data_IF_309572013143
#
_entry.id   IF_309572013143
#
_cell.length_a   1.000
_cell.length_b   1.000
_cell.length_c   1.000
_cell.angle_alpha   90.00
_cell.angle_beta   90.00
_cell.angle_gamma   90.00
#
_symmetry.space_group_name_H-M   'P 1'
#
loop_
_entity.id
_entity.type
_entity.pdbx_description
1 polymer ?
#
# COMPACT_ATOMS: atom_id res chain seq x y z
N UNK A 1 -3.28 20.00 -4.68
CA UNK A 1 -3.41 18.10 -4.14
C UNK A 1 -4.20 17.35 -4.95
N UNK A 2 -3.95 16.35 -5.34
CA UNK A 2 -4.52 15.02 -6.19
C UNK A 2 -5.80 14.58 -6.01
N UNK A 3 -6.64 14.36 -7.22
CA UNK A 3 -7.53 13.75 -6.47
C UNK A 3 -7.64 12.48 -5.52
N UNK A 4 -6.77 11.60 -6.27
CA UNK A 4 -6.71 10.36 -6.07
C UNK A 4 -6.46 10.30 -4.31
N UNK A 5 -5.30 11.31 -3.89
CA UNK A 5 -5.27 11.14 -2.52
C UNK A 5 -6.24 11.37 -1.43
N UNK A 6 -7.33 12.80 -2.12
CA UNK A 6 -8.52 12.99 -1.30
C UNK A 6 -9.26 12.39 -1.30
N UNK A 7 -9.72 11.30 -2.55
CA UNK A 7 -10.29 9.81 -2.20
C UNK A 7 -9.64 8.97 -1.52
N UNK A 8 -8.79 8.74 -1.47
CA UNK A 8 -8.18 7.75 -0.41
C UNK A 8 -8.56 8.03 0.63
N UNK A 9 -7.89 9.33 1.41
CA UNK A 9 -8.26 10.08 2.58
C UNK A 9 -9.99 9.78 3.10
N UNK A 10 -10.69 10.66 2.08
CA UNK A 10 -12.35 10.51 2.62
C UNK A 10 -12.81 9.23 2.68
N UNK A 11 -12.56 8.13 1.61
CA UNK A 11 -12.93 7.00 1.77
C UNK A 11 -12.51 5.98 3.59
N UNK A 12 -10.95 6.35 3.55
CA UNK A 12 -10.72 5.81 4.51
C UNK A 12 -11.51 6.10 5.98
N UNK A 13 -11.82 7.87 6.32
CA UNK A 13 -12.55 8.37 7.01
C UNK A 13 -13.93 7.79 7.34
N UNK A 14 -14.36 7.34 5.89
CA UNK A 14 -15.63 7.19 5.76
C UNK A 14 -16.02 5.51 6.35
N UNK A 15 -14.81 4.59 6.01
CA UNK A 15 -14.71 3.45 6.27
C UNK A 15 -14.98 3.32 8.32
N UNK A 16 -14.00 4.19 8.60
CA UNK A 16 -14.00 4.68 10.09
C UNK A 16 -14.53 5.00 11.15
N UNK A 17 -15.51 5.49 10.00
CA UNK A 17 -16.89 6.01 10.58
C UNK A 17 -18.45 4.99 10.38
N UNK A 18 -18.01 4.32 9.48
CA UNK A 18 -18.88 3.06 9.34
C UNK A 18 -18.92 2.01 10.65
N UNK A 19 -17.41 1.64 11.06
CA UNK A 19 -17.43 0.45 11.76
C UNK A 19 -17.90 0.47 13.29
N UNK A 20 -18.41 1.37 13.65
CA UNK A 20 -19.04 1.93 15.11
C UNK A 20 -20.67 0.88 14.62
N UNK A 21 -21.07 0.80 13.14
CA UNK A 21 -22.52 0.55 13.26
C UNK A 21 -22.73 -0.19 12.55
N UNK A 22 -21.51 -1.42 12.51
CA UNK A 22 -22.07 -2.71 11.89
C UNK A 22 -22.75 -3.47 12.70
N UNK A 23 -23.70 -4.28 12.36
CA UNK A 23 -24.76 -5.10 13.23
C UNK A 23 -24.38 -6.40 13.91
N UNK A 24 -23.55 -6.57 12.59
CA UNK A 24 -23.64 -8.26 12.43
C UNK A 24 -21.83 -8.78 12.72
N UNK A 25 -21.36 -9.91 13.76
CA UNK A 25 -20.58 -10.64 14.01
C UNK A 25 -20.47 -11.35 12.57
N UNK A 26 -19.27 -11.40 11.65
CA UNK A 26 -18.87 -11.87 10.53
C UNK A 26 -19.07 -13.81 11.09
N UNK A 27 -19.40 -14.63 10.06
CA UNK A 27 -19.16 -16.01 10.02
C UNK A 27 -17.40 -16.39 10.46
N UNK A 28 -17.42 -17.39 10.68
CA UNK A 28 -15.64 -17.89 11.75
C UNK A 28 -14.92 -17.58 10.45
N UNK A 29 -15.02 -18.29 9.59
CA UNK A 29 -14.20 -17.96 8.25
C UNK A 29 -14.10 -16.72 8.10
N UNK A 30 -14.83 -15.92 7.79
CA UNK A 30 -14.90 -14.14 7.29
C UNK A 30 -13.58 -13.83 8.25
N UNK A 31 -13.96 -13.94 9.71
CA UNK A 31 -13.02 -13.27 10.70
C UNK A 31 -11.27 -13.99 10.62
N UNK A 32 -11.33 -15.03 9.66
CA UNK A 32 -10.05 -15.79 9.95
C UNK A 32 -9.45 -14.76 8.75
N UNK A 33 -10.31 -14.97 7.59
CA UNK A 33 -9.75 -14.00 6.26
C UNK A 33 -9.17 -12.66 7.02
N UNK A 34 -10.13 -11.75 7.87
CA UNK A 34 -10.42 -10.83 7.95
C UNK A 34 -8.79 -10.20 8.91
N UNK A 35 -8.60 -11.04 9.64
CA UNK A 35 -7.48 -10.90 10.74
C UNK A 35 -6.23 -11.10 9.63
N UNK A 36 -6.02 -11.87 8.97
CA UNK A 36 -5.06 -12.42 8.20
C UNK A 36 -4.55 -11.32 6.91
N UNK A 37 -5.76 -10.28 6.59
CA UNK A 37 -5.40 -9.88 6.32
C UNK A 37 -5.16 -8.10 7.18
N UNK A 38 -5.31 -8.20 8.45
CA UNK A 38 -4.90 -7.08 9.21
C UNK A 38 -3.40 -7.20 9.58
N UNK A 39 -2.56 -8.36 10.12
CA UNK A 39 -1.79 -8.77 9.91
C UNK A 39 -0.94 -8.64 9.01
N UNK A 40 -1.43 -8.67 7.62
CA UNK A 40 -0.71 -8.46 6.55
C UNK A 40 -0.60 -6.59 6.39
N UNK A 41 -1.59 -6.51 6.55
CA UNK A 41 -1.67 -4.97 6.53
C UNK A 41 -0.68 -4.10 7.84
N UNK A 42 -0.55 -4.98 9.09
CA UNK A 42 0.39 -4.42 10.00
C UNK A 42 2.28 -4.20 9.39
N UNK A 43 2.27 -5.80 9.04
CA UNK A 43 3.65 -6.09 8.18
C UNK A 43 3.82 -5.26 7.03
N UNK A 44 2.96 -4.70 6.35
CA UNK A 44 3.14 -4.00 4.54
C UNK A 44 2.91 -2.30 4.98
N UNK A 45 2.34 -2.05 6.22
CA UNK A 45 2.25 -0.40 7.01
C UNK A 45 3.53 -0.13 7.26
N UNK A 46 3.76 -1.23 8.72
CA UNK A 46 5.34 -0.74 9.39
C UNK A 46 6.73 -1.35 8.69
N UNK A 47 6.77 -2.45 7.90
CA UNK A 47 8.17 -2.70 7.78
C UNK A 47 8.75 -1.43 6.49
N UNK A 48 7.87 -1.26 5.45
CA UNK A 48 8.33 -0.24 5.05
C UNK A 48 8.57 1.11 5.72
N UNK A 49 8.65 1.92 6.47
CA UNK A 49 8.83 3.13 7.40
C UNK A 49 10.26 2.44 7.84
N UNK A 50 10.13 1.62 8.64
CA UNK A 50 11.59 0.81 9.17
C UNK A 50 12.37 1.10 8.09
N UNK A 51 12.14 0.30 7.02
CA UNK A 51 13.35 0.03 6.07
C UNK A 51 13.59 1.53 5.36
N UNK A 52 12.64 2.03 5.21
CA UNK A 52 12.82 3.67 4.30
C UNK A 52 13.62 4.61 5.40
N UNK A 53 13.79 4.53 6.43
CA UNK A 53 14.56 4.99 7.78
C UNK A 53 15.65 4.55 7.79
N UNK A 54 15.84 3.19 7.76
CA UNK A 54 17.46 2.47 7.89
C UNK A 54 17.99 2.34 6.33
N UNK A 55 17.34 2.86 5.28
CA UNK A 55 18.22 2.72 3.92
C UNK A 55 17.93 3.51 3.02
N UNK A 56 16.84 4.40 3.16
CA UNK A 56 16.44 5.50 2.59
C UNK A 56 17.57 6.65 3.17
N UNK A 57 18.89 6.97 1.81
CA UNK A 57 19.36 8.32 1.92
C UNK A 57 18.29 9.42 1.79
N UNK A 58 17.75 9.65 3.29
CA UNK A 58 17.33 11.11 3.14
C UNK A 58 18.58 12.19 3.92
N UNK A 59 18.48 13.08 3.84
CA UNK A 59 19.12 13.92 4.59
C UNK A 59 18.87 14.38 5.82
N UNK A 60 19.22 14.12 6.30
CA UNK A 60 19.31 15.02 8.60
C UNK A 60 18.13 16.22 7.99
N UNK A 61 17.09 16.06 8.68
CA UNK A 61 15.91 16.61 8.69
C UNK A 61 15.24 16.59 7.59
N UNK A 62 15.21 15.82 6.78
CA UNK A 62 14.18 15.91 5.40
C UNK A 62 13.07 15.14 5.57
N UNK A 63 11.71 15.31 4.57
CA UNK A 63 10.64 14.89 5.00
C UNK A 63 10.86 12.78 4.29
N UNK A 64 10.40 12.21 4.70
CA UNK A 64 10.25 10.55 4.91
C UNK A 64 10.03 10.46 3.05
N UNK A 65 9.39 11.56 2.11
CA UNK A 65 9.54 11.37 1.13
C UNK A 65 10.32 11.82 -0.19
N UNK A 66 11.33 12.94 0.59
CA UNK A 66 12.30 13.32 -0.06
C UNK A 66 13.86 12.61 -0.11
N UNK A 67 13.72 10.86 -0.82
CA UNK A 67 15.01 10.46 -1.16
C UNK A 67 15.76 10.47 -2.06
N UNK A 68 17.20 10.66 -1.41
CA UNK A 68 17.90 10.82 -2.99
C UNK A 68 18.03 9.83 -4.16
N UNK A 69 17.51 8.67 -3.47
CA UNK A 69 17.85 7.42 -4.58
C UNK A 69 16.34 6.84 -4.57
N UNK A 70 16.48 5.71 -5.20
CA UNK A 70 14.79 4.60 -5.77
C UNK A 70 15.31 3.75 -4.13
N UNK A 71 14.52 3.42 -3.80
CA UNK A 71 14.61 2.43 -2.36
C UNK A 71 14.34 0.90 -3.49
N UNK A 72 15.33 0.34 -3.00
CA UNK A 72 15.29 -0.88 -4.03
C UNK A 72 15.47 -2.08 -3.21
N UNK A 73 15.42 -1.91 -1.67
CA UNK A 73 15.74 -3.14 -0.72
C UNK A 73 14.36 -3.53 0.16
N UNK A 74 14.27 -4.38 0.77
CA UNK A 74 13.70 -5.51 1.55
C UNK A 74 12.11 -5.63 0.71
N UNK A 75 11.15 -4.88 1.44
CA UNK A 75 9.80 -5.30 0.31
C UNK A 75 9.66 -4.27 -0.79
N UNK A 76 10.52 -2.99 -0.94
CA UNK A 76 10.41 -2.49 -2.46
C UNK A 76 11.29 -3.07 -3.31
N UNK A 77 11.88 -4.40 -3.25
CA UNK A 77 12.20 -5.71 -4.15
C UNK A 77 11.08 -6.23 -4.36
N UNK A 78 10.54 -6.16 -3.97
CA UNK A 78 9.50 -7.10 -4.20
C UNK A 78 8.11 -6.24 -4.62
N UNK A 79 7.85 -5.41 -4.19
CA UNK A 79 7.09 -4.78 -4.29
C UNK A 79 6.62 -3.13 -4.18
N UNK A 80 6.85 -2.17 -5.68
CA UNK A 80 6.99 -0.44 -5.30
C UNK A 80 6.29 0.08 -4.47
N UNK A 81 4.58 -0.31 -4.03
CA UNK A 81 4.66 0.68 -3.19
C UNK A 81 4.14 -0.44 -1.96
N UNK A 82 5.03 -0.87 -0.99
CA UNK A 82 4.57 -1.62 0.19
C UNK A 82 3.43 -0.92 0.71
N UNK A 83 3.43 0.19 1.32
CA UNK A 83 2.62 0.75 2.32
C UNK A 83 1.52 1.04 2.08
N UNK A 84 1.68 1.61 0.99
CA UNK A 84 -0.08 1.51 0.02
C UNK A 84 -1.02 0.95 -0.04
N UNK A 85 -0.17 -0.46 -0.83
CA UNK A 85 -0.82 -1.91 -0.60
C UNK A 85 -0.97 -2.12 0.83
N UNK A 86 -0.34 -1.94 2.10
CA UNK A 86 -0.84 -2.11 3.48
C UNK A 86 -2.22 -1.10 3.76
N UNK A 87 -2.33 -0.30 3.32
CA UNK A 87 -3.92 0.68 3.85
C UNK A 87 -4.47 0.32 2.70
N UNK A 88 -4.61 -0.57 1.86
CA UNK A 88 -6.07 -1.21 0.85
C UNK A 88 -6.49 -2.85 1.98
N UNK A 89 -4.98 -3.92 2.15
CA UNK A 89 -5.32 -4.61 2.75
C UNK A 89 -5.87 -4.28 4.49
N UNK A 90 -5.64 -3.02 4.92
CA UNK A 90 -5.99 -2.89 6.36
C UNK A 90 -7.22 -2.23 5.75
N UNK A 91 -7.86 -1.58 5.03
CA UNK A 91 -9.38 -1.28 4.37
C UNK A 91 -10.29 -2.64 4.08
N UNK A 92 -9.45 -3.48 3.38
CA UNK A 92 -10.33 -4.86 2.94
C UNK A 92 -10.29 -6.22 4.11
N UNK A 93 -9.39 -5.74 5.26
CA UNK A 93 -9.83 -6.53 6.14
C UNK A 93 -10.59 -5.68 7.39
N UNK A 94 -11.01 -4.75 7.43
CA UNK A 94 -11.97 -4.18 7.86
C UNK A 94 -13.32 -4.20 7.34
N UNK A 95 -13.21 -4.06 6.13
CA UNK A 95 -14.89 -4.12 5.18
C UNK A 95 -15.09 -5.68 5.31
N UNK A 96 -14.35 -7.11 5.38
CA UNK A 96 -14.69 -8.46 5.55
C UNK A 96 -14.62 -8.48 6.86
N UNK A 97 -14.57 -7.65 8.17
CA UNK A 97 -14.59 -7.77 9.15
C UNK A 97 -16.35 -7.65 9.14
N UNK A 98 -16.75 -6.33 9.07
CA UNK A 98 -18.10 -5.83 8.85
C UNK A 98 -18.47 -6.27 8.02
N UNK A 99 -18.68 -6.75 6.85
CA UNK A 99 -19.25 -7.38 5.64
C UNK A 99 -20.34 -6.96 5.39
N UNK A 100 -20.63 -5.31 5.59
CA UNK A 100 -21.20 -4.24 5.53
C UNK A 100 -21.10 -3.02 4.24
N UNK A 101 -22.01 -2.63 3.73
CA UNK A 101 -21.88 -1.94 2.40
C UNK A 101 -21.25 -0.92 2.52
N UNK A 102 -21.55 -0.12 3.82
CA UNK A 102 -21.35 0.96 4.46
C UNK A 102 -19.61 1.08 4.76
N UNK A 103 -18.84 -0.03 4.72
CA UNK A 103 -17.45 -0.70 4.66
C UNK A 103 -17.49 -1.10 3.22
N UNK A 104 -18.08 -1.73 2.51
CA UNK A 104 -16.98 -2.49 1.40
C UNK A 104 -16.84 -1.23 0.14
N UNK A 105 -17.70 -0.16 0.07
CA UNK A 105 -18.14 1.19 -0.64
C UNK A 105 -16.71 1.98 -0.17
N UNK A 106 -16.43 2.33 0.65
CA UNK A 106 -15.91 3.15 1.06
C UNK A 106 -14.31 2.09 0.89
N UNK A 107 -14.10 0.84 0.92
CA UNK A 107 -13.27 0.08 0.76
C UNK A 107 -12.72 -0.10 -0.58
N UNK A 108 -13.42 -0.08 -1.56
CA UNK A 108 -13.23 -0.26 -2.97
C UNK A 108 -12.98 1.57 -3.56
N UNK A 109 -13.67 2.60 -3.00
CA UNK A 109 -13.31 4.09 -3.40
C UNK A 109 -11.91 4.30 -2.84
N UNK A 110 -11.25 4.08 -1.68
CA UNK A 110 -9.85 3.84 -1.18
C UNK A 110 -8.98 3.04 -2.74
N UNK A 111 -9.17 1.93 -2.93
CA UNK A 111 -8.23 0.99 -3.42
C UNK A 111 -8.30 1.91 -5.22
N UNK A 112 -8.85 2.17 -5.59
CA UNK A 112 -9.59 3.15 -6.30
C UNK A 112 -8.33 4.78 -6.42
N UNK A 113 -8.68 5.48 -5.47
CA UNK A 113 -7.69 6.48 -4.63
C UNK A 113 -6.38 6.08 -4.92
N UNK A 114 -6.30 4.91 -3.92
CA UNK A 114 -4.69 4.69 -3.88
C UNK A 114 -4.19 4.26 -5.47
N UNK A 115 -4.54 3.37 -5.97
CA UNK A 115 -4.43 3.46 -7.49
C UNK A 115 -4.29 4.49 -8.35
N UNK A 116 -5.01 5.67 -8.34
CA UNK A 116 -4.58 7.23 -9.09
C UNK A 116 -3.79 7.30 -8.24
N UNK A 117 -3.37 7.49 -7.36
CA UNK A 117 -1.97 8.35 -6.00
C UNK A 117 -1.13 8.14 -6.92
N UNK A 118 -0.73 6.56 -6.64
CA UNK A 118 0.06 6.00 -6.94
C UNK A 118 0.63 5.81 -8.49
N UNK A 119 -0.18 5.86 -9.07
CA UNK A 119 0.12 6.46 -10.87
C UNK A 119 0.71 7.58 -10.82
N UNK A 120 0.38 8.86 -10.20
CA UNK A 120 0.52 10.15 -10.33
C UNK A 120 2.08 10.08 -9.70
N UNK A 121 2.59 9.32 -8.11
CA UNK A 121 3.49 9.56 -8.13
C UNK A 121 4.89 8.58 -8.68
N UNK A 122 4.26 7.82 -9.52
CA UNK A 122 4.78 7.06 -10.57
C UNK A 122 5.93 7.95 -11.34
N UNK A 123 4.69 9.07 -12.03
CA UNK A 123 5.07 9.47 -13.18
C UNK A 123 5.89 11.00 -12.73
N UNK A 124 5.79 11.51 -11.19
CA UNK A 124 6.93 12.19 -10.31
C UNK A 124 8.02 11.40 -9.70
N UNK A 125 7.88 9.85 -10.04
CA UNK A 125 9.31 9.44 -9.94
C UNK A 125 10.12 9.46 -11.18
N UNK A 126 9.61 8.97 -12.33
CA UNK A 126 9.77 9.17 -13.14
C UNK A 126 10.57 10.67 -14.00
N UNK A 127 10.12 11.59 -13.74
CA UNK A 127 10.57 12.68 -14.30
C UNK A 127 11.61 12.84 -12.91
N UNK A 128 12.15 13.01 -12.15
CA UNK A 128 12.75 12.78 -10.83
C UNK A 128 13.96 11.85 -10.97
N UNK A 129 14.07 10.48 -11.46
CA UNK A 129 15.39 9.55 -11.28
C UNK A 129 15.75 8.85 -12.60
N UNK A 130 14.41 9.40 -13.51
CA UNK A 130 14.30 9.07 -15.06
C UNK A 130 14.93 7.60 -15.18
N UNK A 131 15.81 7.03 -16.14
CA UNK A 131 16.13 5.66 -16.68
C UNK A 131 16.30 4.89 -15.12
N UNK A 132 16.48 5.67 -14.13
CA UNK A 132 17.19 4.24 -12.62
C UNK A 132 15.88 4.01 -12.28
N UNK A 133 14.40 5.15 -12.12
CA UNK A 133 12.97 4.66 -11.80
C UNK A 133 12.39 4.09 -13.23
N UNK A 134 12.80 4.19 -13.94
CA UNK A 134 12.24 3.33 -15.72
C UNK A 134 13.09 2.00 -15.63
N UNK A 135 13.92 1.58 -15.41
CA UNK A 135 15.06 0.68 -15.41
C UNK A 135 13.52 -0.24 -13.76
N UNK A 136 13.60 0.55 -12.75
CA UNK A 136 12.86 -0.37 -11.17
C UNK A 136 11.55 -0.65 -11.86
N UNK A 137 10.51 0.00 -12.42
CA UNK A 137 9.21 -0.12 -12.72
C UNK A 137 9.22 -1.67 -13.82
N UNK A 138 10.30 -1.84 -14.36
CA UNK A 138 10.50 -2.83 -15.27
C UNK A 138 10.32 -4.01 -14.77
N UNK A 139 11.29 -4.17 -13.61
CA UNK A 139 11.59 -5.27 -12.75
C UNK A 139 10.96 -5.88 -11.77
N UNK A 140 10.03 -4.47 -11.14
CA UNK A 140 9.40 -4.79 -9.67
C UNK A 140 7.80 -4.30 -9.81
N UNK A 141 6.92 -5.33 -9.60
CA UNK A 141 5.58 -4.51 -10.04
C UNK A 141 4.83 -4.06 -8.69
N UNK A 142 3.39 -3.11 -9.00
CA UNK A 142 3.10 -2.10 -8.71
C UNK A 142 2.34 -2.70 -7.34
N UNK A 143 1.64 -3.31 -7.04
CA UNK A 143 1.29 -3.96 -5.63
C UNK A 143 1.18 -5.47 -5.88
N UNK A 144 1.67 -6.90 -7.16
CA UNK A 144 1.67 -7.68 -7.26
C UNK A 144 2.38 -8.76 -6.28
N UNK A 145 2.23 -8.65 -4.97
CA UNK A 145 3.46 -9.60 -4.15
C UNK A 145 3.86 -11.20 -4.61
N UNK A 146 2.80 -11.92 -5.38
CA UNK A 146 3.39 -13.15 -5.51
C UNK A 146 4.37 -12.79 -7.04
N UNK A 147 3.83 -12.30 -7.48
CA UNK A 147 4.26 -11.76 -9.42
C UNK A 147 6.24 -11.22 -9.06
N UNK A 148 5.97 -10.24 -7.78
CA UNK A 148 7.20 -9.41 -7.29
C UNK A 148 8.58 -10.80 -6.86
N UNK A 149 7.89 -11.55 -5.87
CA UNK A 149 8.48 -12.48 -5.15
C UNK A 149 8.84 -13.63 -6.12
N UNK A 150 8.33 -14.02 -7.28
CA UNK A 150 8.57 -14.81 -8.37
C UNK A 150 10.17 -14.30 -9.03
N UNK A 151 10.10 -12.80 -9.47
CA UNK A 151 10.67 -12.19 -10.14
C UNK A 151 12.04 -11.97 -9.04
N UNK A 152 11.68 -11.64 -8.04
CA UNK A 152 12.60 -11.08 -6.89
C UNK A 152 14.36 -12.97 -6.58
N UNK A 153 12.95 -13.91 -7.11
CA UNK A 153 14.04 -15.33 -6.50
C UNK A 153 14.81 -15.66 -7.68
N UNK A 154 13.94 -15.56 -9.02
CA UNK A 154 14.34 -15.37 -10.22
C UNK A 154 15.53 -14.79 -10.53
N UNK A 155 15.79 -13.37 -10.02
CA UNK A 155 16.69 -12.59 -9.75
C UNK A 155 18.45 -12.81 -9.07
N UNK A 156 17.92 -13.99 -7.96
CA UNK A 156 19.04 -14.39 -6.86
C UNK A 156 19.62 -15.77 -7.44
N UNK A 157 19.08 -16.56 -7.80
CA UNK A 157 19.70 -17.49 -8.53
C UNK A 157 20.04 -17.53 -10.17
#
# INVERSE_FOLDING_TARGET
MRPGFWLAVTSFVALSVAMPFVPAQPAPLMRGIALVLLCLAAVFVGLPVVQLRRHGAAPDGARFTETTAVAQRGLYAIVRHPQYLGFDLLAWGLATLALYWGTILPAIALTIGISMHTRAEEDRLLARFGDAYRAYRRTVPRFGVITGLVRYLRRRG
#
